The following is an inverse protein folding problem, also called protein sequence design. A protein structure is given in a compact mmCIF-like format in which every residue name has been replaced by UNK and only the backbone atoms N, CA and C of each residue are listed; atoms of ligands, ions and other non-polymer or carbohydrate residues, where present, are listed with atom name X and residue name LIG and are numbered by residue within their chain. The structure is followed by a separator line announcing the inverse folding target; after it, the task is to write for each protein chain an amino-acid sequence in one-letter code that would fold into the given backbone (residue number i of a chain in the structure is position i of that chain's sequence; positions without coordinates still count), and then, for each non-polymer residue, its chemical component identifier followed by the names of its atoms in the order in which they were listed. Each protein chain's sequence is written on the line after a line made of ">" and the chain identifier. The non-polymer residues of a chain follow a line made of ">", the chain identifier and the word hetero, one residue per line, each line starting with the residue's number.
data_IF_299900984755
#
_entry.id   IF_299900984755
#
_cell.length_a   1.000
_cell.length_b   1.000
_cell.length_c   1.000
_cell.angle_alpha   90.00
_cell.angle_beta   90.00
_cell.angle_gamma   90.00
#
_symmetry.space_group_name_H-M   'P 1'
#
loop_
_entity.id
_entity.type
_entity.pdbx_description
1 polymer ?
#
# COMPACT_ATOMS: atom_id res chain seq x y z
N UNK A 1 -9.92 13.55 -16.17
CA UNK A 1 -8.46 13.59 -16.33
C UNK A 1 -8.16 14.77 -15.00
N UNK A 2 -7.49 14.90 -13.94
CA UNK A 2 -6.92 16.21 -13.47
C UNK A 2 -6.05 17.10 -14.10
N UNK A 3 -6.28 18.24 -13.59
CA UNK A 3 -5.26 19.30 -14.61
C UNK A 3 -3.76 19.00 -14.63
N UNK A 4 -3.33 19.42 -15.53
CA UNK A 4 -2.10 19.18 -15.04
C UNK A 4 -1.37 20.16 -14.10
N UNK A 5 -0.58 20.39 -13.29
CA UNK A 5 0.14 21.07 -12.51
C UNK A 5 1.46 22.05 -12.84
N UNK A 6 1.72 21.38 -13.75
CA UNK A 6 2.72 22.32 -14.57
C UNK A 6 4.29 22.18 -14.49
N UNK A 7 5.44 22.80 -14.65
CA UNK A 7 6.78 22.43 -14.45
C UNK A 7 6.52 22.05 -12.56
N UNK A 8 7.66 21.14 -12.39
CA UNK A 8 8.33 21.25 -10.87
C UNK A 8 9.07 19.96 -10.96
N UNK A 9 9.27 19.60 -9.26
CA UNK A 9 10.04 18.42 -8.94
C UNK A 9 9.18 17.64 -8.47
N UNK A 10 9.09 16.20 -9.42
CA UNK A 10 8.57 14.66 -9.08
C UNK A 10 8.64 14.45 -7.50
N UNK A 11 7.67 13.97 -6.46
CA UNK A 11 8.36 13.80 -4.99
C UNK A 11 8.67 12.21 -5.44
N UNK A 12 8.13 11.30 -5.80
CA UNK A 12 8.74 10.08 -6.40
C UNK A 12 10.05 10.30 -6.57
N UNK A 13 10.61 10.38 -7.86
CA UNK A 13 12.15 10.54 -8.72
C UNK A 13 13.21 11.79 -7.90
N UNK A 14 12.53 13.02 -8.12
CA UNK A 14 13.26 14.14 -7.44
C UNK A 14 13.23 14.71 -8.99
N UNK A 15 13.25 14.41 -10.25
CA UNK A 15 13.66 14.84 -11.34
C UNK A 15 12.59 16.20 -11.85
N UNK A 16 13.11 16.90 -11.77
CA UNK A 16 12.47 18.38 -12.41
C UNK A 16 11.90 18.10 -13.77
N UNK A 17 10.23 18.20 -13.95
CA UNK A 17 10.09 17.58 -15.29
C UNK A 17 9.00 18.97 -15.85
N UNK A 18 8.66 18.98 -16.88
CA UNK A 18 7.94 20.16 -17.37
C UNK A 18 6.62 19.85 -17.68
N UNK A 19 5.85 18.91 -17.00
CA UNK A 19 4.62 18.42 -16.63
C UNK A 19 4.83 17.10 -15.53
N UNK A 20 3.84 17.71 -14.49
CA UNK A 20 3.60 17.09 -13.61
C UNK A 20 1.76 17.08 -13.19
N UNK A 21 1.80 15.75 -12.75
CA UNK A 21 0.44 15.08 -12.75
C UNK A 21 0.23 14.78 -10.70
N UNK A 22 -1.03 14.59 -10.86
CA UNK A 22 -1.42 14.62 -9.10
C UNK A 22 -1.45 12.74 -8.63
N UNK A 23 -0.71 12.24 -8.46
CA UNK A 23 -0.49 11.05 -7.37
C UNK A 23 -1.37 11.25 -6.19
N UNK A 24 -1.89 10.18 -6.30
CA UNK A 24 -2.97 9.98 -4.87
C UNK A 24 -1.70 9.31 -3.86
N UNK A 25 -1.46 10.31 -2.26
CA UNK A 25 -0.76 9.41 -1.21
C UNK A 25 -1.46 7.99 -1.15
N UNK A 26 -2.97 7.93 -0.63
CA UNK A 26 -3.41 6.70 -0.69
C UNK A 26 -4.44 6.59 -1.86
N UNK A 27 -4.11 5.61 -2.40
CA UNK A 27 -4.75 4.82 -3.49
C UNK A 27 -6.41 4.65 -3.58
N UNK A 28 -7.06 5.70 -4.14
CA UNK A 28 -8.21 5.25 -4.11
C UNK A 28 -9.08 4.12 -4.55
N UNK A 29 -8.68 3.32 -4.63
CA UNK A 29 -8.76 1.84 -4.94
C UNK A 29 -9.19 0.69 -3.70
N UNK A 30 -8.03 1.48 -2.83
CA UNK A 30 -8.21 0.30 -1.64
C UNK A 30 -8.52 1.42 -0.23
N UNK A 31 -9.98 2.10 -0.79
CA UNK A 31 -10.92 2.26 0.00
C UNK A 31 -12.47 1.99 -0.47
N UNK A 32 -13.21 1.29 0.53
CA UNK A 32 -14.80 1.65 0.05
C UNK A 32 -15.44 2.42 -0.30
N UNK A 33 -16.49 2.42 -1.05
CA UNK A 33 -17.11 3.35 -1.87
C UNK A 33 -17.78 4.52 -0.73
N UNK A 34 -17.67 3.83 0.48
CA UNK A 34 -18.45 5.12 1.26
C UNK A 34 -17.68 5.92 2.53
N UNK A 35 -16.72 5.99 1.78
CA UNK A 35 -15.43 7.05 2.46
C UNK A 35 -16.47 8.35 2.05
N UNK A 36 -16.52 8.99 3.09
CA UNK A 36 -17.36 10.12 3.30
C UNK A 36 -17.25 11.43 2.03
N UNK A 37 -18.63 11.40 1.05
CA UNK A 37 -18.15 12.16 0.00
C UNK A 37 -18.14 13.99 0.69
N UNK A 38 -16.39 14.18 0.44
CA UNK A 38 -16.28 15.50 0.65
C UNK A 38 -14.89 15.48 1.00
N UNK A 39 -14.62 14.00 1.06
CA UNK A 39 -13.24 13.85 2.07
C UNK A 39 -11.86 14.21 0.49
N UNK A 40 -11.57 15.12 0.77
CA UNK A 40 -10.40 15.20 -0.56
C UNK A 40 -9.15 14.29 -0.14
N UNK A 41 -9.25 13.32 -1.03
CA UNK A 41 -7.73 12.82 -1.01
C UNK A 41 -6.38 13.28 -1.01
N UNK A 42 -5.62 13.08 -0.22
CA UNK A 42 -4.46 13.70 -0.49
C UNK A 42 -3.42 13.42 -1.69
N UNK A 43 -2.90 14.20 -2.45
CA UNK A 43 -2.29 13.70 -3.66
C UNK A 43 -0.89 14.52 -3.35
N UNK A 44 0.06 14.39 -4.14
CA UNK A 44 1.24 15.20 -4.29
C UNK A 44 1.49 14.87 -5.84
N UNK A 45 2.49 16.21 -6.24
CA UNK A 45 3.07 15.93 -7.52
C UNK A 45 4.05 14.78 -7.98
N UNK A 46 3.51 14.37 -8.75
CA UNK A 46 4.67 13.24 -9.88
C UNK A 46 4.57 13.21 -11.19
N UNK A 47 5.89 12.68 -11.85
CA UNK A 47 5.79 12.77 -13.18
C UNK A 47 4.86 11.75 -13.65
N UNK A 48 4.69 11.90 -15.05
CA UNK A 48 3.92 10.59 -15.69
C UNK A 48 4.13 9.22 -15.38
N UNK A 49 5.52 9.35 -15.33
CA UNK A 49 6.21 7.83 -15.55
C UNK A 49 5.87 6.98 -14.42
N UNK A 50 6.35 7.96 -12.82
CA UNK A 50 6.31 7.84 -11.42
C UNK A 50 4.80 6.90 -11.42
N UNK A 51 3.87 7.98 -11.35
CA UNK A 51 2.60 7.66 -10.86
C UNK A 51 1.91 6.36 -12.17
N UNK A 52 2.28 6.41 -12.96
CA UNK A 52 1.90 5.25 -14.14
C UNK A 52 2.53 4.03 -13.58
N UNK A 53 3.94 3.85 -13.13
CA UNK A 53 4.15 3.05 -12.42
C UNK A 53 3.73 2.67 -11.29
N UNK A 54 3.77 3.43 -10.32
CA UNK A 54 2.91 3.36 -9.20
C UNK A 54 1.50 2.79 -8.98
N UNK A 55 0.88 3.17 -9.89
CA UNK A 55 -0.54 2.77 -10.32
C UNK A 55 -0.67 1.22 -10.50
N UNK A 56 0.25 1.07 -11.36
CA UNK A 56 0.34 -0.54 -11.93
C UNK A 56 0.66 -1.59 -10.68
N UNK A 57 1.78 -1.10 -10.13
CA UNK A 57 1.81 -1.91 -8.94
C UNK A 57 1.07 -1.97 -7.82
N UNK A 58 0.13 -0.95 -7.30
CA UNK A 58 -0.38 -0.77 -6.16
C UNK A 58 -1.89 -1.35 -6.95
N UNK A 59 -2.51 -1.14 -8.28
CA UNK A 59 -3.49 -2.55 -8.54
C UNK A 59 -3.07 -3.96 -8.28
N UNK A 60 -1.73 -4.53 -8.74
CA UNK A 60 -1.10 -5.62 -8.61
C UNK A 60 -1.36 -6.33 -7.25
N UNK A 61 -0.87 -5.13 -6.23
CA UNK A 61 -0.79 -5.11 -4.83
C UNK A 61 -1.56 -5.50 -4.56
N UNK A 62 -3.08 -4.50 -4.92
CA UNK A 62 -4.39 -4.48 -4.25
C UNK A 62 -5.11 -6.01 -4.45
N UNK A 63 -4.99 -6.15 -5.95
CA UNK A 63 -5.79 -7.62 -5.84
C UNK A 63 -5.04 -8.90 -5.00
N UNK A 64 -3.55 -9.20 -5.10
CA UNK A 64 -3.62 -9.99 -4.15
C UNK A 64 -3.77 -9.57 -2.78
N UNK A 65 -3.55 -8.58 -1.60
CA UNK A 65 -3.81 -8.70 -0.64
C UNK A 65 -5.44 -9.03 -0.66
N UNK A 66 -6.35 -8.03 -1.20
CA UNK A 66 -7.71 -8.21 -0.91
C UNK A 66 -8.39 -9.65 -1.31
N UNK A 67 -7.28 -10.61 -1.65
CA UNK A 67 -7.34 -12.13 -1.31
C UNK A 67 -7.33 -12.95 -0.25
N UNK A 68 -6.29 -12.32 0.61
CA UNK A 68 -5.46 -12.50 2.06
C UNK A 68 -6.03 -11.59 2.68
N UNK A 69 -6.93 -11.22 2.74
CA UNK A 69 -7.80 -10.39 4.34
C UNK A 69 -9.28 -10.99 4.49
N UNK A 70 -9.95 -10.77 5.33
CA UNK A 70 -10.94 -10.85 6.03
C UNK A 70 -12.65 -10.29 4.96
N UNK A 71 -12.72 -10.94 4.14
CA UNK A 71 -13.65 -10.76 3.29
C UNK A 71 -15.05 -10.26 4.21
N UNK A 72 -15.25 -10.56 5.66
CA UNK A 72 -16.73 -10.01 5.47
C UNK A 72 -16.17 -8.74 6.67
N UNK A 73 -15.05 -8.21 6.94
CA UNK A 73 -14.54 -7.24 7.93
C UNK A 73 -15.20 -5.92 7.21
N UNK A 74 -15.61 -5.10 7.61
CA UNK A 74 -16.60 -3.43 7.14
C UNK A 74 -15.57 -2.86 6.41
N UNK A 75 -13.97 -2.40 7.19
CA UNK A 75 -13.33 -2.49 5.89
C UNK A 75 -12.33 -2.87 4.64
N UNK A 76 -12.81 -4.16 4.47
CA UNK A 76 -11.94 -5.06 3.94
C UNK A 76 -13.43 -5.72 2.47
N UNK A 77 -14.87 -5.97 2.88
CA UNK A 77 -16.07 -6.64 2.33
C UNK A 77 -16.13 -5.67 0.67
N UNK A 78 -15.85 -4.66 0.67
CA UNK A 78 -15.77 -3.91 -0.52
C UNK A 78 -15.03 -4.24 -1.57
N UNK A 79 -13.70 -3.89 -1.24
CA UNK A 79 -12.57 -4.05 -1.61
C UNK A 79 -12.11 -5.77 -2.40
N UNK A 80 -12.83 -6.44 -1.51
CA UNK A 80 -12.64 -8.33 -1.65
C UNK A 80 -13.81 -8.33 -3.03
N UNK A 81 -14.59 -7.94 -2.97
CA UNK A 81 -15.95 -7.95 -3.94
C UNK A 81 -15.50 -7.65 -5.27
N UNK A 82 -14.53 -6.35 -5.33
CA UNK A 82 -14.35 -5.51 -6.18
C UNK A 82 -13.09 -6.05 -7.11
N UNK A 83 -12.40 -6.63 -5.91
CA UNK A 83 -10.90 -7.56 -6.51
C UNK A 83 -11.67 -8.71 -7.13
N UNK A 84 -12.44 -9.95 -6.66
CA UNK A 84 -13.22 -10.81 -7.28
C UNK A 84 -13.58 -10.55 -8.11
N UNK A 85 -14.39 -9.41 -8.54
CA UNK A 85 -15.20 -9.15 -9.51
C UNK A 85 -13.97 -8.85 -10.86
N UNK A 86 -12.63 -8.01 -10.30
CA UNK A 86 -11.62 -7.27 -11.14
C UNK A 86 -10.54 -8.46 -12.10
N UNK A 87 -10.80 -9.97 -11.23
CA UNK A 87 -10.25 -11.21 -11.86
C UNK A 87 -11.66 -12.25 -12.44
N UNK A 88 -12.83 -11.71 -12.28
CA UNK A 88 -14.25 -12.77 -13.17
C UNK A 88 -13.99 -12.60 -14.58
N UNK A 89 -13.84 -12.76 -15.85
CA UNK A 89 -14.05 -12.71 -16.94
C UNK A 89 -15.58 -12.80 -17.28
N UNK A 90 -16.28 -13.16 -16.61
CA UNK A 90 -18.01 -13.41 -17.16
C UNK A 90 -18.37 -11.74 -16.73
N UNK A 91 -17.86 -10.98 -15.88
CA UNK A 91 -18.29 -9.67 -15.23
C UNK A 91 -17.60 -8.71 -16.35
N UNK A 92 -17.00 -9.22 -17.39
CA UNK A 92 -16.20 -8.09 -18.04
C UNK A 92 -17.26 -7.87 -19.47
N UNK A 93 -17.01 -6.21 -19.42
CA UNK A 93 -18.30 -6.01 -20.69
C UNK A 93 -18.34 -6.15 -22.39
N UNK A 94 -17.19 -6.29 -22.65
CA UNK A 94 -17.06 -7.15 -23.90
C UNK A 94 -15.83 -7.50 -24.10
N UNK A 95 -15.39 -8.43 -25.35
CA UNK A 95 -14.08 -9.97 -25.40
C UNK A 95 -12.71 -9.33 -24.75
N UNK A 96 -12.40 -7.75 -25.22
CA UNK A 96 -10.89 -6.77 -24.46
C UNK A 96 -11.01 -7.09 -22.86
N UNK A 97 -11.85 -6.36 -22.34
CA UNK A 97 -12.23 -6.84 -20.75
C UNK A 97 -12.26 -8.16 -20.29
N UNK A 98 -13.10 -9.21 -21.16
CA UNK A 98 -13.21 -10.28 -20.52
C UNK A 98 -11.76 -11.46 -20.72
N UNK A 99 -11.04 -10.72 -21.54
CA UNK A 99 -9.55 -11.77 -22.00
C UNK A 99 -8.27 -10.63 -20.87
N UNK A 100 -8.92 -9.35 -20.41
CA UNK A 100 -7.68 -8.97 -19.57
C UNK A 100 -8.09 -9.91 -18.16
N UNK A 101 -9.23 -9.81 -17.54
CA UNK A 101 -9.34 -10.14 -16.65
C UNK A 101 -8.89 -11.85 -16.31
N UNK A 102 -9.23 -12.04 -17.19
CA UNK A 102 -8.92 -13.80 -17.42
C UNK A 102 -7.64 -13.42 -17.42
N UNK A 103 -6.59 -13.03 -18.11
CA UNK A 103 -5.25 -12.64 -17.83
C UNK A 103 -4.84 -12.33 -16.35
N UNK A 104 -5.72 -11.44 -15.81
CA UNK A 104 -5.42 -10.91 -13.94
C UNK A 104 -5.61 -12.20 -12.96
N UNK A 105 -6.60 -13.04 -13.33
CA UNK A 105 -6.95 -14.36 -12.76
C UNK A 105 -5.96 -15.22 -13.15
N UNK A 106 -5.29 -15.50 -13.91
CA UNK A 106 -4.15 -16.70 -14.51
C UNK A 106 -2.92 -16.32 -13.83
N UNK A 107 -2.65 -14.92 -14.01
CA UNK A 107 -1.68 -14.02 -13.31
C UNK A 107 -1.34 -14.35 -11.74
N UNK A 108 -2.67 -14.30 -11.20
CA UNK A 108 -2.50 -14.55 -9.50
C UNK A 108 -3.18 -16.27 -9.34
N UNK A 109 -3.50 -17.22 -9.79
CA UNK A 109 -3.30 -19.06 -10.00
C UNK A 109 -1.91 -19.12 -10.41
N UNK A 110 -1.03 -18.22 -10.84
CA UNK A 110 0.60 -19.51 -11.21
C UNK A 110 1.46 -18.80 -10.25
N UNK A 111 0.68 -17.89 -9.14
CA UNK A 111 1.92 -17.38 -7.92
C UNK A 111 1.24 -18.18 -6.90
N UNK A 112 0.04 -19.10 -6.97
CA UNK A 112 -0.66 -19.97 -5.56
C UNK A 112 0.29 -21.03 -5.23
N UNK A 113 0.73 -20.58 -4.18
CA UNK A 113 1.18 -22.17 -3.26
C UNK A 113 0.06 -22.83 -2.03
N UNK A 114 0.02 -24.20 -2.37
CA UNK A 114 -0.59 -25.18 -1.06
C UNK A 114 -0.09 -25.88 -0.29
N UNK A 115 -0.58 -25.97 0.51
CA UNK A 115 -0.42 -26.90 1.87
C UNK A 115 0.97 -26.82 2.39
N UNK A 116 1.77 -27.94 2.24
CA UNK A 116 2.97 -28.20 2.32
C UNK A 116 4.24 -27.20 1.20
N UNK A 117 3.33 -26.61 0.62
CA UNK A 117 4.67 -25.77 -0.08
C UNK A 117 4.48 -24.17 0.37
N UNK A 118 3.71 -23.94 1.20
CA UNK A 118 3.87 -22.98 1.79
C UNK A 118 4.82 -22.43 2.85
N UNK A 119 5.79 -21.71 2.12
CA UNK A 119 7.01 -21.79 3.46
C UNK A 119 6.30 -21.07 5.17
N UNK A 120 6.83 -20.92 5.77
CA UNK A 120 6.14 -20.67 7.25
C UNK A 120 7.14 -19.34 7.30
N UNK A 121 8.52 -19.39 6.73
CA UNK A 121 9.22 -17.98 6.31
C UNK A 121 8.78 -17.01 5.58
N UNK A 122 7.90 -16.94 4.94
CA UNK A 122 7.86 -16.37 3.41
C UNK A 122 6.47 -15.56 3.88
N UNK A 123 5.81 -16.15 4.97
CA UNK A 123 4.58 -15.68 5.54
C UNK A 123 4.77 -14.29 5.68
N UNK A 124 3.86 -13.01 5.21
CA UNK A 124 4.10 -11.51 5.62
C UNK A 124 3.12 -11.65 6.73
N UNK A 125 3.82 -10.79 8.01
CA UNK A 125 3.60 -10.58 9.42
C UNK A 125 2.11 -10.36 8.87
N UNK A 126 0.86 -11.20 9.87
CA UNK A 126 -0.61 -10.66 10.22
C UNK A 126 -1.39 -11.07 9.03
N UNK A 127 -1.14 -11.40 7.96
CA UNK A 127 -1.63 -11.95 7.01
C UNK A 127 -1.47 -13.76 6.60
N UNK A 128 -1.02 -14.29 7.74
CA UNK A 128 -0.90 -15.69 7.93
C UNK A 128 -2.30 -16.01 8.06
N UNK A 129 -2.69 -18.12 8.22
CA UNK A 129 -3.57 -17.97 8.52
C UNK A 129 -4.33 -18.19 10.05
N UNK A 130 -5.51 -17.81 9.96
CA UNK A 130 -5.90 -17.02 10.84
C UNK A 130 -7.69 -17.93 10.86
N UNK A 131 -8.27 -18.83 10.35
CA UNK A 131 -8.94 -18.76 10.15
C UNK A 131 -9.31 -20.64 10.45
N UNK A 132 -8.26 -21.06 11.25
CA UNK A 132 -8.01 -22.25 11.68
C UNK A 132 -8.24 -23.50 10.76
N UNK A 133 -7.60 -23.13 9.44
CA UNK A 133 -7.61 -24.04 8.50
C UNK A 133 -6.63 -25.05 8.27
N UNK A 134 -6.71 -26.42 8.43
CA UNK A 134 -5.37 -27.56 8.31
C UNK A 134 -4.64 -27.28 6.88
N UNK A 135 -3.56 -27.40 7.11
CA UNK A 135 -2.33 -27.19 6.30
C UNK A 135 -2.79 -27.34 4.33
N UNK A 136 -3.29 -28.62 4.61
CA UNK A 136 -3.78 -29.68 3.25
C UNK A 136 -5.05 -28.06 2.78
N UNK A 137 -5.33 -27.63 3.27
CA UNK A 137 -6.42 -26.44 2.73
C UNK A 137 -6.06 -25.06 2.82
N UNK A 138 -5.01 -24.64 3.06
CA UNK A 138 -4.25 -23.46 3.18
C UNK A 138 -3.71 -23.46 1.38
N UNK A 139 -3.74 -22.18 1.53
CA UNK A 139 -3.50 -21.64 -0.29
C UNK A 139 -2.60 -19.95 0.27
N UNK A 140 -1.71 -19.85 -0.33
CA UNK A 140 -0.96 -18.24 -0.08
C UNK A 140 -0.25 -17.72 -1.57
N UNK A 141 -0.61 -17.33 -1.47
CA UNK A 141 -0.20 -16.03 -2.81
C UNK A 141 0.80 -15.00 -2.25
N UNK A 142 2.12 -15.47 -3.53
CA UNK A 142 2.90 -14.50 -3.60
C UNK A 142 3.16 -13.68 -4.26
N UNK A 143 3.76 -12.76 -3.47
CA UNK A 143 4.22 -11.01 -3.48
C UNK A 143 5.23 -10.97 -3.36
N UNK A 144 6.52 -10.26 -4.46
CA UNK A 144 7.45 -9.55 -4.06
C UNK A 144 7.63 -8.75 -3.22
N UNK A 145 8.72 -8.69 -1.95
CA UNK A 145 8.48 -7.89 -1.07
C UNK A 145 8.91 -6.52 -1.51
N UNK A 146 9.38 -6.30 -2.80
CA UNK A 146 9.76 -4.86 -3.59
C UNK A 146 8.66 -4.50 -3.14
N UNK A 147 7.60 -5.06 -3.70
CA UNK A 147 5.81 -4.06 -4.12
C UNK A 147 5.39 -3.54 -2.52
N UNK A 148 5.95 -4.55 -1.24
CA UNK A 148 5.51 -3.46 -0.26
C UNK A 148 6.32 -2.37 0.11
N UNK A 149 7.75 -2.87 -0.28
CA UNK A 149 8.71 -1.44 0.15
C UNK A 149 8.20 -0.67 -0.66
N UNK A 150 8.63 -0.19 -2.10
CA UNK A 150 7.50 0.73 -2.95
C UNK A 150 6.46 1.07 -2.48
N UNK A 151 5.62 0.41 -1.56
CA UNK A 151 4.12 0.99 -1.70
C UNK A 151 4.25 1.87 -0.36
N UNK A 152 5.33 1.13 0.73
CA UNK A 152 5.23 2.25 1.78
C UNK A 152 6.21 3.36 1.59
N UNK A 153 7.02 3.08 0.78
CA UNK A 153 7.91 4.51 0.57
C UNK A 153 6.98 5.41 -0.59
N UNK A 154 6.32 5.01 -1.53
CA UNK A 154 5.33 6.05 -1.88
C UNK A 154 4.55 6.96 -0.52
N UNK A 155 4.08 5.70 0.70
CA UNK A 155 2.50 6.61 1.25
C UNK A 155 3.79 7.58 2.17
N UNK A 156 4.69 7.41 2.46
CA UNK A 156 6.11 8.00 3.64
C UNK A 156 6.57 9.02 3.22
N UNK A 157 6.72 9.29 1.57
CA UNK A 157 7.34 10.54 0.84
C UNK A 157 6.23 11.29 0.42
N UNK A 158 4.91 11.27 0.48
CA UNK A 158 3.43 11.21 0.33
C UNK A 158 2.81 12.37 1.86
N UNK A 159 3.53 11.61 2.63
CA UNK A 159 3.23 12.48 4.27
C UNK A 159 4.17 12.63 4.44
N UNK A 160 5.17 12.71 4.74
CA UNK A 160 6.12 14.03 4.29
C UNK A 160 6.45 15.45 3.42
N UNK A 161 5.55 15.47 2.36
CA UNK A 161 5.49 15.66 1.82
C UNK A 161 4.27 17.22 1.68
N UNK A 162 3.18 16.17 2.32
CA UNK A 162 1.77 17.27 2.66
C UNK A 162 2.01 17.81 4.19
N UNK A 163 2.48 16.99 4.81
CA UNK A 163 2.23 17.75 6.02
C UNK A 163 3.58 18.56 6.53
N UNK A 164 4.81 18.67 5.44
CA UNK A 164 5.86 19.44 6.25
C UNK A 164 6.56 20.03 4.93
N UNK A 165 6.01 19.79 3.44
CA UNK A 165 6.62 20.21 2.26
C UNK A 165 7.74 20.50 1.91
N UNK A 166 7.94 18.95 2.38
CA UNK A 166 9.84 18.62 2.39
C UNK A 166 9.89 17.46 1.35
N UNK A 167 10.52 17.43 0.24
CA UNK A 167 11.33 16.08 -0.37
C UNK A 167 12.46 15.25 0.61
N UNK A 168 11.96 14.25 0.18
CA UNK A 168 12.66 13.23 1.04
C UNK A 168 13.73 12.76 -0.13
N UNK A 169 15.07 13.40 -0.71
CA UNK A 169 16.32 13.47 -1.21
C UNK A 169 17.28 12.28 -0.95
N UNK A 170 18.58 12.17 -1.61
CA UNK A 170 19.46 11.19 -1.45
C UNK A 170 20.17 11.46 -0.76
N UNK A 171 19.84 12.38 0.28
CA UNK A 171 20.45 12.01 1.86
C UNK A 171 19.76 11.78 2.61
N UNK A 172 18.61 11.07 2.10
CA UNK A 172 17.88 10.32 3.16
C UNK A 172 18.16 8.63 2.48
N UNK A 173 18.01 7.52 3.51
CA UNK A 173 17.55 6.40 3.23
C UNK A 173 15.70 5.48 3.95
N UNK A 174 15.09 5.10 2.80
CA UNK A 174 13.75 4.68 3.90
C UNK A 174 14.21 3.33 3.81
N UNK A 175 13.65 3.04 4.55
CA UNK A 175 14.02 1.23 5.02
C UNK A 175 12.71 0.97 5.45
N UNK A 176 12.25 -0.08 4.50
CA UNK A 176 11.18 -0.92 4.81
C UNK A 176 11.40 -2.01 5.53
N UNK A 177 10.63 -2.41 6.62
CA UNK A 177 10.61 -3.70 7.69
C UNK A 177 9.48 -4.27 7.75
N UNK A 178 8.99 -5.83 7.80
CA UNK A 178 7.94 -6.20 8.35
C UNK A 178 8.51 -6.99 9.36
N UNK A 179 7.97 -6.75 10.55
CA UNK A 179 7.81 -7.25 11.66
C UNK A 179 7.00 -7.97 11.90
N UNK A 180 7.62 -9.30 13.23
CA UNK A 180 6.91 -10.07 13.52
C UNK A 180 6.00 -9.06 14.70
N UNK A 181 4.77 -10.36 15.15
CA UNK A 181 3.21 -9.39 16.34
C UNK A 181 4.67 -9.35 17.36
N UNK A 182 5.59 -9.67 17.94
CA UNK A 182 6.10 -9.57 19.18
C UNK A 182 6.92 -8.45 18.84
N UNK A 183 7.93 -8.02 17.63
CA UNK A 183 8.84 -6.71 17.26
C UNK A 183 7.25 -5.29 17.13
N UNK A 184 6.23 -5.79 16.27
CA UNK A 184 5.37 -5.02 16.39
C UNK A 184 4.50 -4.34 18.10
N UNK A 185 4.49 -5.17 18.62
CA UNK A 185 4.28 -4.71 20.09
C UNK A 185 5.10 -4.58 21.22
N UNK A 186 6.50 -4.15 20.91
CA UNK A 186 7.46 -3.03 21.49
C UNK A 186 7.13 -1.87 21.67
N UNK A 187 6.92 -1.57 19.78
CA UNK A 187 6.96 -0.43 19.32
C UNK A 187 5.29 0.48 19.56
N UNK A 188 4.89 -0.50 20.55
CA UNK A 188 3.16 -0.07 20.38
C UNK A 188 3.36 1.43 21.25
N UNK A 189 4.10 1.36 22.14
CA UNK A 189 3.93 2.52 23.14
C UNK A 189 4.79 3.90 22.39
N UNK A 190 5.76 3.61 21.79
CA UNK A 190 6.39 4.83 20.97
C UNK A 190 5.28 5.83 20.19
N UNK A 191 5.04 4.67 19.33
CA UNK A 191 3.45 5.37 18.61
C UNK A 191 2.52 5.59 18.69
N UNK A 192 1.95 5.04 20.12
CA UNK A 192 0.62 5.82 20.73
C UNK A 192 1.26 6.54 21.51
N UNK A 193 2.40 6.97 22.23
CA UNK A 193 2.38 7.98 22.65
C UNK A 193 3.33 9.34 22.61
N UNK A 194 4.00 9.02 21.04
CA UNK A 194 4.43 9.95 20.48
C UNK A 194 4.30 10.57 19.01
N UNK A 195 3.10 9.45 18.57
CA UNK A 195 2.90 9.41 16.93
C UNK A 195 1.99 10.41 16.76
N UNK A 196 2.05 11.37 15.66
CA UNK A 196 1.05 11.76 14.53
C UNK A 196 0.48 11.02 13.42
N UNK A 197 -1.24 11.21 13.98
CA UNK A 197 -1.88 9.91 13.00
C UNK A 197 -2.46 10.82 11.65
N UNK A 198 -2.40 10.19 10.79
CA UNK A 198 -2.44 10.39 9.22
C UNK A 198 -3.77 9.36 8.78
N UNK A 199 -5.33 10.13 8.70
CA UNK A 199 -5.84 8.37 8.77
C UNK A 199 -6.80 8.92 7.49
N UNK A 200 -7.12 8.13 6.36
CA UNK A 200 -8.18 8.12 5.71
C UNK A 200 -8.75 6.99 6.57
N UNK A 201 -9.96 6.87 6.97
CA UNK A 201 -10.79 5.64 7.57
C UNK A 201 -12.04 5.06 6.70
N UNK A 202 -12.29 3.80 6.74
CA UNK A 202 -11.64 2.55 7.47
C UNK A 202 -10.30 1.76 6.58
N UNK A 203 -9.72 2.99 5.63
CA UNK A 203 -8.65 2.47 4.68
C UNK A 203 -7.42 2.52 5.22
N UNK A 204 -6.50 3.59 5.24
CA UNK A 204 -5.26 2.97 5.47
C UNK A 204 -4.72 4.06 6.54
N UNK A 205 -4.49 3.93 7.78
CA UNK A 205 -4.14 4.74 8.64
C UNK A 205 -2.64 4.86 8.77
N UNK A 206 -1.50 5.94 8.68
CA UNK A 206 -0.30 6.08 8.97
C UNK A 206 0.03 7.01 10.41
N UNK A 207 0.35 6.31 11.31
CA UNK A 207 1.24 6.65 12.49
C UNK A 207 2.75 7.18 12.73
N UNK A 208 3.17 8.77 12.35
CA UNK A 208 4.15 8.98 12.36
C UNK A 208 4.89 9.39 13.83
N UNK A 209 6.27 8.76 14.19
CA UNK A 209 6.98 9.82 14.98
C UNK A 209 8.11 10.33 13.99
N UNK A 210 8.65 11.44 14.72
CA UNK A 210 9.43 12.43 13.78
C UNK A 210 9.86 13.72 14.30
N UNK A 211 10.84 14.17 14.56
CA UNK A 211 11.87 14.73 15.65
C UNK A 211 11.38 16.41 14.90
N UNK A 212 11.61 17.58 15.62
CA UNK A 212 11.30 18.65 15.22
C UNK A 212 11.95 19.55 14.33
N UNK A 213 13.58 18.68 14.91
CA UNK A 213 14.50 19.61 14.37
C UNK A 213 14.75 18.72 12.66
N UNK A 214 14.57 17.94 12.07
CA UNK A 214 14.16 17.26 11.04
C UNK A 214 12.95 16.54 10.74
N UNK A 215 11.84 17.01 9.52
CA UNK A 215 10.57 16.19 9.36
C UNK A 215 11.20 14.83 8.52
N UNK A 216 12.28 15.02 8.02
CA UNK A 216 12.30 14.21 6.85
C UNK A 216 13.20 12.87 7.39
N UNK A 217 13.47 13.10 8.66
CA UNK A 217 13.57 12.05 9.41
C UNK A 217 12.80 11.48 10.37
N UNK A 218 12.13 9.81 10.32
CA UNK A 218 11.14 9.48 11.41
C UNK A 218 11.05 8.62 11.39
N UNK A 219 10.04 7.40 12.13
CA UNK A 219 9.32 6.21 12.42
C UNK A 219 8.03 6.34 11.81
N UNK A 220 7.75 5.33 10.65
CA UNK A 220 6.47 5.02 10.48
C UNK A 220 5.82 3.52 10.51
N UNK A 221 4.61 3.87 11.13
CA UNK A 221 3.93 2.67 10.98
C UNK A 221 2.52 2.93 10.10
N UNK A 222 2.43 1.56 9.07
CA UNK A 222 1.43 1.61 8.38
C UNK A 222 0.54 0.42 8.37
N UNK A 223 -0.86 1.13 8.92
CA UNK A 223 -2.02 0.09 8.88
C UNK A 223 -3.40 0.31 8.25
N UNK A 224 -2.70 -1.18 7.05
CA UNK A 224 -4.07 -1.04 6.17
C UNK A 224 -4.95 -1.95 6.36
N UNK A 225 -6.43 -1.33 6.09
CA UNK A 225 -7.47 -1.88 6.52
C UNK A 225 -7.75 -2.04 7.76
N UNK A 226 -7.25 -1.99 8.88
CA UNK A 226 -6.82 -3.10 9.91
C UNK A 226 -6.35 -4.32 10.56
N UNK A 227 -5.80 -5.07 9.09
CA UNK A 227 -5.76 -5.96 8.74
C UNK A 227 -4.11 -6.23 9.06
N UNK A 228 -2.91 -5.22 8.12
CA UNK A 228 -1.94 -5.87 8.66
C UNK A 228 -1.32 -4.25 8.76
N UNK A 229 -0.21 -4.67 8.96
CA UNK A 229 0.83 -3.20 9.08
C UNK A 229 2.41 -3.49 8.33
N UNK A 230 2.75 -2.21 7.97
CA UNK A 230 4.08 -2.13 7.36
C UNK A 230 4.53 -1.01 8.44
N UNK A 231 6.19 -1.34 8.71
CA UNK A 231 7.27 -0.35 9.63
C UNK A 231 8.02 0.17 8.65
N UNK A 232 8.23 1.65 8.77
CA UNK A 232 9.14 2.32 7.48
C UNK A 232 9.88 3.33 8.56
N UNK A 233 11.14 2.78 8.30
CA UNK A 233 11.62 4.33 8.66
C UNK A 233 12.60 4.85 8.02
N UNK A 234 12.95 6.41 8.26
CA UNK A 234 13.67 7.11 7.48
C UNK A 234 14.63 7.91 7.53
N UNK A 235 15.67 7.84 7.98
CA UNK A 235 17.08 8.42 8.68
C UNK A 235 18.05 9.08 7.74
N UNK A 236 18.74 9.82 8.08
CA UNK A 236 20.42 10.20 7.19
C UNK A 236 21.01 9.55 6.67
N UNK A 237 20.97 9.29 5.13
CA UNK A 237 22.76 7.84 4.73
C UNK A 237 24.06 8.34 5.37
N UNK A 238 24.48 7.17 5.82
CA UNK A 238 25.61 7.49 6.58
C UNK A 238 26.82 7.78 5.64
#
# INVERSE_FOLDING_TARGET
>A
MTKPIGEGICVHCLRYVDKLTWDHVFPVSWYPHRTSPGIEMWKMPACHECNHAYGRMEENLLLRLAMCVDPEAPATKEIVQRALRAVDADAGRNYKDKLRRYKKRESILRNISSGDQISSEGIYPQLGERWGRPVDQQSAISVKAESFAKFAEKIVRGIVFIQDGHLIDDRYQIVFAALTPEGDRELDSSFRDHGSIHALEPGIVVTRIAPESDPCVGAFRIEVWGQFRMFVTVQLRA
#
